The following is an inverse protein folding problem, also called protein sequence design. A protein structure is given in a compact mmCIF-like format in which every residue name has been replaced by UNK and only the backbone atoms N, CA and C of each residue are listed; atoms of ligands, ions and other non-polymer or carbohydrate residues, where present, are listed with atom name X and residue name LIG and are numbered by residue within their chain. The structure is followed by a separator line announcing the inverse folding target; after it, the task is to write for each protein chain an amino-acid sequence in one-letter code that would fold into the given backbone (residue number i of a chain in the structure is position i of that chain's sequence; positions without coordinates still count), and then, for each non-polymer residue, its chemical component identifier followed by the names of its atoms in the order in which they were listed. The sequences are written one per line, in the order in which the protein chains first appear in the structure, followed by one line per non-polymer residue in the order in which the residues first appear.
data_IF_252610871695
#
_entry.id   IF_252610871695
#
_cell.length_a   1.000
_cell.length_b   1.000
_cell.length_c   1.000
_cell.angle_alpha   90.00
_cell.angle_beta   90.00
_cell.angle_gamma   90.00
#
_symmetry.space_group_name_H-M   'P 1'
#
loop_
_entity.id
_entity.type
_entity.pdbx_description
1 polymer ?
#
# COMPACT_ATOMS: atom_id res chain seq x y z
N UNK A 1 21.97 -12.52 22.31
CA UNK A 1 22.02 -13.37 21.67
C UNK A 1 20.01 -13.20 20.52
N UNK A 2 20.13 -13.60 19.59
CA UNK A 2 19.03 -13.95 18.85
C UNK A 2 17.90 -15.22 19.62
N UNK A 3 16.58 -14.76 19.31
CA UNK A 3 15.92 -16.77 20.09
C UNK A 3 15.04 -16.29 18.81
N UNK A 4 13.75 -17.31 18.61
CA UNK A 4 13.10 -18.17 17.60
C UNK A 4 11.91 -16.81 17.77
N UNK A 5 11.58 -15.91 19.12
CA UNK A 5 10.85 -14.72 19.23
C UNK A 5 11.17 -13.57 18.30
N UNK A 6 12.51 -13.83 18.26
CA UNK A 6 12.72 -12.31 17.63
C UNK A 6 12.56 -12.00 15.96
N UNK A 7 12.45 -13.24 15.26
CA UNK A 7 12.34 -14.17 13.67
C UNK A 7 11.28 -13.11 13.49
N UNK A 8 9.91 -13.13 14.01
CA UNK A 8 8.98 -12.15 13.59
C UNK A 8 9.48 -10.65 13.52
N UNK A 9 10.13 -10.16 14.58
CA UNK A 9 10.30 -9.05 14.33
C UNK A 9 11.36 -8.51 13.25
N UNK A 10 12.49 -9.22 12.78
CA UNK A 10 13.39 -8.91 11.77
C UNK A 10 12.40 -8.84 10.44
N UNK A 11 11.31 -10.13 10.66
CA UNK A 11 10.76 -10.13 8.85
C UNK A 11 9.97 -9.53 8.96
N UNK A 12 9.19 -8.45 10.21
CA UNK A 12 8.59 -7.44 9.99
C UNK A 12 9.29 -6.16 9.30
N UNK A 13 10.33 -6.32 10.04
CA UNK A 13 10.92 -5.08 9.34
C UNK A 13 11.52 -5.02 7.74
N UNK A 14 11.89 -6.29 7.67
CA UNK A 14 12.05 -6.50 6.53
C UNK A 14 10.78 -6.66 5.62
N UNK A 15 9.55 -6.75 5.75
CA UNK A 15 8.33 -6.87 5.25
C UNK A 15 7.78 -4.86 4.54
N UNK A 16 7.77 -4.35 6.02
CA UNK A 16 7.45 -2.90 6.06
C UNK A 16 7.96 -1.72 6.33
N UNK A 17 9.07 -2.41 6.13
CA UNK A 17 10.78 -1.20 6.17
C UNK A 17 11.06 -0.28 7.33
N UNK A 18 9.98 -0.11 7.77
CA UNK A 18 10.00 1.10 9.42
C UNK A 18 8.72 0.58 10.10
N UNK A 19 9.08 0.31 11.35
CA UNK A 19 7.81 0.60 12.29
C UNK A 19 8.41 0.85 13.86
N UNK A 20 7.25 1.11 14.38
CA UNK A 20 7.61 1.71 16.09
C UNK A 20 6.89 0.87 16.72
N UNK A 21 7.71 0.57 17.97
CA UNK A 21 7.40 0.36 18.49
C UNK A 21 5.98 -0.78 18.91
N UNK A 22 4.60 0.16 18.88
CA UNK A 22 3.55 -0.30 19.42
C UNK A 22 3.04 -1.16 17.98
N UNK A 23 3.17 -1.28 16.79
CA UNK A 23 3.18 -1.73 15.69
C UNK A 23 4.12 -3.07 15.40
N UNK A 24 4.97 -3.03 15.98
CA UNK A 24 6.02 -4.43 16.52
C UNK A 24 5.21 -4.46 17.80
N UNK A 25 4.96 -4.40 18.68
CA UNK A 25 4.55 -5.30 20.34
C UNK A 25 2.59 -6.05 18.99
N UNK A 26 1.83 -4.77 18.64
CA UNK A 26 0.89 -5.58 17.72
C UNK A 26 1.02 -7.21 16.58
N UNK A 27 2.14 -6.19 15.89
CA UNK A 27 1.88 -8.03 14.71
C UNK A 27 2.99 -8.82 15.39
N UNK A 28 3.85 -8.53 16.14
CA UNK A 28 4.99 -9.93 16.61
C UNK A 28 4.81 -10.33 18.18
N UNK A 29 4.23 -9.40 19.32
CA UNK A 29 4.13 -9.45 20.56
C UNK A 29 2.25 -9.52 20.60
N UNK A 30 1.58 -9.98 20.26
CA UNK A 30 0.07 -9.71 20.35
C UNK A 30 -0.79 -10.02 21.99
N UNK A 31 0.23 -11.07 22.70
CA UNK A 31 -0.07 -11.22 24.37
C UNK A 31 1.06 -10.44 25.15
N UNK A 32 1.57 -9.58 24.54
CA UNK A 32 2.60 -8.80 25.83
C UNK A 32 1.82 -7.30 25.46
N UNK A 33 0.53 -7.79 26.26
CA UNK A 33 0.04 -6.12 26.78
C UNK A 33 0.42 -5.02 27.09
N UNK A 34 1.27 -5.02 28.19
CA UNK A 34 2.35 -4.22 28.84
C UNK A 34 3.42 -3.72 28.14
N UNK A 35 3.55 -4.43 26.89
CA UNK A 35 4.81 -3.80 26.07
C UNK A 35 6.13 -4.10 26.86
N UNK A 36 6.37 -4.82 27.82
CA UNK A 36 7.70 -5.19 28.72
C UNK A 36 8.70 -6.08 27.93
N UNK A 37 8.10 -7.09 27.06
CA UNK A 37 8.27 -8.08 26.51
C UNK A 37 8.51 -7.30 24.96
N UNK A 38 8.51 -6.58 24.52
CA UNK A 38 8.58 -5.94 22.99
C UNK A 38 9.69 -5.04 23.55
N UNK A 39 9.43 -4.06 24.82
CA UNK A 39 10.58 -3.15 25.15
C UNK A 39 12.39 -4.19 25.76
N UNK A 40 12.18 -4.98 25.78
CA UNK A 40 13.23 -5.89 26.32
C UNK A 40 13.95 -6.86 24.79
N UNK A 41 13.11 -7.02 24.12
CA UNK A 41 13.61 -7.85 22.84
C UNK A 41 14.16 -6.70 22.10
N UNK A 42 13.50 -5.69 21.70
CA UNK A 42 13.86 -4.36 20.79
C UNK A 42 15.41 -3.49 21.26
N UNK A 43 15.64 -3.61 22.73
CA UNK A 43 16.72 -3.65 23.28
C UNK A 43 18.15 -4.24 23.30
N UNK A 44 17.48 -5.53 23.35
CA UNK A 44 18.38 -6.64 22.87
C UNK A 44 18.77 -6.65 21.19
N UNK A 45 17.76 -6.44 20.21
CA UNK A 45 18.16 -6.42 19.03
C UNK A 45 19.01 -5.33 18.67
N UNK A 46 18.90 -4.16 19.68
CA UNK A 46 19.53 -2.75 18.89
C UNK A 46 20.99 -3.34 19.29
N UNK A 47 21.09 -3.39 20.69
CA UNK A 47 22.40 -3.68 21.53
C UNK A 47 23.11 -4.71 20.50
N UNK A 48 22.63 -5.88 19.68
CA UNK A 48 22.91 -7.08 19.35
C UNK A 48 23.47 -6.46 17.88
N UNK A 49 23.29 -5.70 17.41
CA UNK A 49 23.23 -4.55 16.14
C UNK A 49 22.49 -4.97 14.73
N UNK A 50 21.56 -5.90 15.25
CA UNK A 50 20.86 -6.49 14.28
C UNK A 50 19.08 -5.53 13.82
N UNK A 51 18.68 -4.68 14.43
CA UNK A 51 18.11 -3.23 13.90
C UNK A 51 18.68 -2.44 14.75
N UNK A 52 18.40 -1.10 13.61
CA UNK A 52 18.60 0.11 13.92
C UNK A 52 17.67 0.57 14.43
N UNK A 53 17.72 1.78 15.87
CA UNK A 53 16.75 2.36 16.40
C UNK A 53 17.01 4.17 15.84
N UNK A 54 15.54 4.85 15.43
CA UNK A 54 16.17 6.23 15.24
C UNK A 54 14.64 7.07 16.16
N UNK A 55 15.21 8.34 16.93
CA UNK A 55 13.96 8.96 17.66
C UNK A 55 13.40 9.63 16.14
N UNK A 56 12.16 9.61 16.67
CA UNK A 56 11.44 10.64 15.58
C UNK A 56 11.73 11.98 16.23
N UNK A 57 11.71 13.16 15.17
CA UNK A 57 11.84 14.04 15.55
C UNK A 57 10.51 15.22 15.82
N UNK A 58 9.66 14.49 15.13
CA UNK A 58 8.37 15.01 15.57
C UNK A 58 6.83 14.23 16.38
N UNK A 59 6.33 14.33 17.09
CA UNK A 59 5.40 13.99 17.95
C UNK A 59 4.36 13.55 16.67
N UNK A 60 3.79 12.08 16.80
CA UNK A 60 3.23 11.50 16.55
C UNK A 60 1.62 11.88 17.31
N UNK A 61 0.16 12.51 16.56
CA UNK A 61 -0.67 12.99 17.20
C UNK A 61 -1.29 11.85 18.22
N UNK A 62 -1.05 10.65 17.48
CA UNK A 62 -1.30 9.05 18.11
C UNK A 62 -0.57 8.59 19.55
N UNK A 63 0.41 9.03 20.07
CA UNK A 63 1.29 8.99 20.68
C UNK A 63 1.77 10.41 21.26
N UNK A 64 1.76 10.18 22.87
CA UNK A 64 1.82 11.47 23.74
C UNK A 64 3.42 12.12 23.65
N UNK A 65 4.11 10.92 23.14
CA UNK A 65 5.55 11.32 23.17
C UNK A 65 6.18 10.82 21.77
N UNK A 66 6.82 11.53 21.41
CA UNK A 66 7.98 11.15 20.22
C UNK A 66 8.71 9.70 20.36
N UNK A 67 7.90 8.52 19.41
CA UNK A 67 8.21 7.25 19.52
C UNK A 67 9.46 6.75 18.85
N UNK A 68 10.74 6.58 19.14
CA UNK A 68 11.10 5.48 18.52
C UNK A 68 10.64 4.95 17.13
N UNK A 69 11.47 4.99 15.89
CA UNK A 69 11.24 3.83 15.12
C UNK A 69 12.28 2.87 14.57
N UNK A 70 12.04 1.75 14.47
CA UNK A 70 13.24 0.79 14.02
C UNK A 70 13.23 -0.11 12.57
N UNK A 71 14.10 0.16 11.91
CA UNK A 71 14.59 -0.50 10.69
C UNK A 71 15.65 -1.97 10.82
N UNK A 72 15.80 -2.59 9.85
CA UNK A 72 17.17 -3.57 9.92
C UNK A 72 18.16 -2.97 9.58
N UNK A 73 19.42 -3.34 10.49
CA UNK A 73 20.37 -2.93 9.98
C UNK A 73 21.38 -4.03 9.51
N UNK A 74 22.08 -3.83 9.23
CA UNK A 74 23.28 -5.14 8.25
C UNK A 74 23.14 -6.26 8.61
N UNK A 75 23.71 -6.65 9.85
CA UNK A 75 23.61 -7.69 10.75
C UNK A 75 22.24 -8.33 10.98
N UNK A 76 20.94 -7.78 10.70
CA UNK A 76 19.61 -8.18 10.76
C UNK A 76 19.31 -8.55 9.03
N UNK A 77 19.39 -7.83 7.90
CA UNK A 77 19.47 -8.22 6.35
C UNK A 77 20.06 -9.63 6.29
N UNK A 78 21.45 -9.64 6.84
CA UNK A 78 22.23 -11.09 6.86
C UNK A 78 21.67 -12.05 7.49
N UNK A 79 21.35 -12.03 8.87
CA UNK A 79 20.23 -13.15 9.34
C UNK A 79 19.49 -13.12 8.80
N UNK A 80 18.16 -12.73 7.97
CA UNK A 80 17.06 -12.69 7.39
C UNK A 80 17.80 -13.67 5.97
N UNK A 81 18.53 -13.10 5.36
CA UNK A 81 19.34 -13.51 4.59
C UNK A 81 19.32 -15.09 4.22
N UNK A 82 20.34 -15.58 5.67
CA UNK A 82 20.97 -16.57 6.01
C UNK A 82 19.65 -17.53 6.38
N UNK A 83 18.70 -17.15 7.52
CA UNK A 83 17.60 -18.03 7.68
C UNK A 83 16.18 -18.16 6.64
N UNK A 84 16.43 -17.46 5.49
CA UNK A 84 15.12 -18.12 5.29
C UNK A 84 15.64 -18.44 3.72
N UNK A 85 17.13 -18.44 3.53
CA UNK A 85 17.92 -18.76 2.54
C UNK A 85 17.11 -17.45 0.71
N UNK A 86 17.17 -16.25 1.18
CA UNK A 86 16.65 -15.36 0.40
C UNK A 86 17.84 -14.49 0.39
N UNK A 87 18.23 -14.25 -0.42
CA UNK A 87 19.40 -12.94 -0.78
C UNK A 87 18.47 -11.53 -1.11
N UNK A 88 17.59 -11.34 -0.92
CA UNK A 88 16.45 -10.51 -1.44
C UNK A 88 16.86 -9.31 0.05
N UNK A 89 16.55 -9.75 1.07
CA UNK A 89 16.99 -8.94 2.65
C UNK A 89 18.28 -8.20 2.07
N UNK A 90 19.12 -8.98 1.75
CA UNK A 90 20.81 -8.00 1.91
C UNK A 90 20.44 -7.19 1.15
N UNK A 91 19.37 -6.43 -0.26
CA UNK A 91 19.28 -5.53 -0.63
C UNK A 91 18.46 -4.32 0.02
N UNK A 92 17.75 -5.29 1.10
CA UNK A 92 17.02 -4.09 2.14
C UNK A 92 17.60 -2.77 2.40
N UNK A 93 16.87 -1.45 2.56
CA UNK A 93 17.56 -0.38 2.87
C UNK A 93 17.83 -0.40 4.96
N UNK A 94 19.46 -0.27 4.88
CA UNK A 94 19.82 -0.34 6.69
C UNK A 94 19.90 1.29 6.74
N UNK A 95 19.81 1.84 6.37
CA UNK A 95 19.19 3.23 6.47
C UNK A 95 18.07 4.19 5.98
N UNK A 96 17.88 5.44 6.91
CA UNK A 96 16.74 6.47 6.71
C UNK A 96 17.65 7.72 5.56
N UNK A 97 17.24 7.79 4.22
CA UNK A 97 17.89 8.75 3.75
C UNK A 97 17.10 10.11 4.29
N UNK A 98 16.07 9.99 4.91
CA UNK A 98 15.19 11.10 5.30
C UNK A 98 14.69 11.54 6.46
N UNK A 99 15.51 11.80 7.30
CA UNK A 99 15.08 11.18 9.14
C UNK A 99 13.94 12.30 9.52
N UNK A 100 13.55 13.53 8.53
CA UNK A 100 12.22 14.06 8.57
C UNK A 100 10.67 13.70 8.53
N UNK A 101 10.83 12.53 7.10
CA UNK A 101 10.06 11.68 6.95
C UNK A 101 9.50 10.40 7.67
N UNK A 102 9.82 10.67 8.68
CA UNK A 102 9.48 9.11 9.25
C UNK A 102 8.58 8.78 9.52
N UNK A 103 7.36 9.55 9.96
CA UNK A 103 6.02 10.22 10.15
C UNK A 103 5.42 9.53 8.82
N UNK A 104 5.92 10.01 7.63
CA UNK A 104 5.50 9.24 6.80
C UNK A 104 5.45 7.93 6.73
N UNK A 105 6.89 7.63 6.29
CA UNK A 105 7.41 6.12 6.53
C UNK A 105 6.16 5.28 6.91
N UNK A 106 6.09 5.65 8.53
CA UNK A 106 5.60 5.03 9.81
C UNK A 106 3.95 4.46 8.98
N UNK A 107 3.56 5.44 8.44
CA UNK A 107 1.92 6.16 7.63
C UNK A 107 1.71 4.75 6.03
N UNK A 108 2.82 4.69 5.49
CA UNK A 108 3.13 3.81 4.37
C UNK A 108 2.73 2.36 4.83
N UNK A 109 3.76 1.90 5.96
CA UNK A 109 3.87 0.90 6.59
C UNK A 109 2.94 0.53 7.21
N UNK A 110 2.22 1.36 7.58
CA UNK A 110 0.64 0.98 8.04
C UNK A 110 -0.56 0.71 7.26
N UNK A 111 -0.41 1.39 5.83
CA UNK A 111 -1.46 0.80 4.95
C UNK A 111 -0.78 -0.53 4.33
N UNK A 112 0.49 -0.92 4.33
CA UNK A 112 0.70 -1.68 3.80
C UNK A 112 0.41 -3.15 4.72
N UNK A 113 0.27 -2.93 6.02
CA UNK A 113 -0.02 -4.12 7.22
C UNK A 113 -1.45 -4.55 7.00
N UNK A 114 -2.27 -3.28 6.49
CA UNK A 114 -3.54 -3.21 6.56
C UNK A 114 -3.97 -4.01 5.23
N UNK A 115 -2.90 -3.87 4.48
CA UNK A 115 -3.39 -4.78 2.91
C UNK A 115 -3.05 -6.32 3.41
N UNK A 116 -2.06 -6.35 3.63
CA UNK A 116 -1.36 -7.66 4.07
C UNK A 116 -2.42 -8.36 5.13
N UNK A 117 -3.15 -7.78 5.60
CA UNK A 117 -4.31 -8.31 6.58
C UNK A 117 -5.47 -8.58 5.81
N UNK A 118 -6.07 -7.30 4.67
CA UNK A 118 -6.90 -7.91 4.12
C UNK A 118 -7.04 -8.92 3.34
N UNK A 119 -5.78 -9.04 2.28
CA UNK A 119 -5.15 -10.21 1.56
C UNK A 119 -5.13 -11.85 2.37
N UNK A 120 -4.68 -11.92 3.66
CA UNK A 120 -4.97 -13.03 4.29
C UNK A 120 -6.36 -13.25 4.85
N UNK A 121 -7.41 -12.55 4.49
CA UNK A 121 -9.14 -12.56 4.64
C UNK A 121 -9.79 -13.12 3.08
N UNK A 122 -8.84 -13.07 2.26
CA UNK A 122 -9.54 -12.79 0.43
C UNK A 122 -8.10 -13.27 -0.47
N UNK A 123 -9.24 -13.81 -1.61
CA UNK A 123 -8.37 -14.72 -2.43
C UNK A 123 -7.38 -13.97 -3.23
N UNK A 124 -7.28 -12.56 -3.28
CA UNK A 124 -6.47 -11.58 -3.68
C UNK A 124 -4.86 -11.87 -3.17
N UNK A 125 -3.82 -11.62 -4.36
CA UNK A 125 -2.86 -11.94 -3.98
C UNK A 125 -1.73 -10.74 -3.91
N UNK A 126 -1.29 -10.62 -3.33
CA UNK A 126 0.10 -9.63 -3.34
C UNK A 126 1.24 -9.85 -3.94
N UNK A 127 1.69 -10.34 -5.26
CA UNK A 127 2.83 -10.36 -5.91
C UNK A 127 4.21 -9.83 -5.84
N UNK A 128 4.08 -8.83 -5.65
CA UNK A 128 5.14 -7.62 -4.81
C UNK A 128 4.67 -6.30 -4.53
N UNK A 129 5.44 -5.74 -3.52
CA UNK A 129 5.65 -4.31 -2.76
C UNK A 129 7.21 -3.73 -2.81
N UNK A 130 6.90 -2.71 -3.36
CA UNK A 130 8.26 -1.77 -3.22
C UNK A 130 8.18 -0.87 -2.47
N UNK A 131 8.65 -0.53 -1.34
CA UNK A 131 9.10 1.04 -1.05
C UNK A 131 9.51 2.19 -1.52
N UNK A 132 9.08 3.43 -1.45
CA UNK A 132 10.18 4.39 -2.09
C UNK A 132 11.59 3.96 -2.15
N UNK A 133 12.24 3.77 -0.99
CA UNK A 133 13.58 3.29 -1.16
C UNK A 133 14.04 2.39 -1.19
N UNK A 134 13.38 0.98 -1.95
CA UNK A 134 14.11 -0.01 -2.53
C UNK A 134 13.97 -0.23 -3.89
N UNK A 135 14.42 -1.19 -4.66
CA UNK A 135 14.51 -1.62 -6.39
C UNK A 135 13.78 -2.62 -6.31
N UNK A 136 12.99 -2.42 -7.53
CA UNK A 136 11.91 -4.07 -7.76
C UNK A 136 13.15 -4.52 -8.18
N UNK A 137 14.03 -4.33 -8.85
CA UNK A 137 14.94 -5.43 -9.35
C UNK A 137 16.74 -5.15 -8.23
N UNK A 138 16.58 -5.39 -7.06
CA UNK A 138 17.86 -5.31 -6.84
C UNK A 138 18.73 -6.32 -7.23
N UNK A 139 18.25 -7.76 -7.24
CA UNK A 139 19.80 -8.69 -8.07
C UNK A 139 20.37 -7.78 -9.21
N UNK A 140 19.69 -7.52 -9.75
CA UNK A 140 20.84 -6.83 -11.47
C UNK A 140 21.90 -6.70 -11.26
N UNK A 141 22.32 -7.10 -12.06
CA UNK A 141 24.24 -6.91 -11.91
C UNK A 141 24.51 -5.93 -12.13
N UNK A 142 24.10 -4.86 -13.08
CA UNK A 142 24.02 -3.58 -12.82
C UNK A 142 23.34 -2.98 -12.34
N UNK A 143 24.13 -1.62 -11.52
CA UNK A 143 23.31 -1.09 -10.24
C UNK A 143 22.33 0.24 -11.23
N UNK A 144 22.70 0.89 -12.30
CA UNK A 144 22.24 1.35 -13.30
C UNK A 144 21.16 0.97 -13.45
N UNK A 145 21.05 -0.44 -14.03
CA UNK A 145 19.68 -0.87 -14.67
C UNK A 145 18.73 -1.42 -12.81
N UNK A 146 18.64 -1.36 -12.08
CA UNK A 146 18.09 -1.33 -11.06
C UNK A 146 16.86 -0.61 -10.81
N UNK A 147 15.42 -0.66 -11.15
CA UNK A 147 14.42 0.24 -11.01
C UNK A 147 14.02 0.34 -10.00
N UNK A 148 14.17 2.13 -9.72
CA UNK A 148 13.22 2.57 -8.40
C UNK A 148 11.81 3.33 -9.04
N UNK A 149 10.84 3.44 -7.55
CA UNK A 149 9.46 3.99 -8.05
C UNK A 149 9.46 5.41 -9.30
N UNK A 150 10.90 6.25 -8.22
CA UNK A 150 11.27 7.53 -8.93
C UNK A 150 11.32 7.04 -10.51
N UNK A 151 10.82 8.02 -11.20
CA UNK A 151 10.78 8.04 -12.46
C UNK A 151 11.39 9.34 -12.91
N UNK A 152 12.11 9.68 -13.46
CA UNK A 152 12.35 10.84 -14.03
C UNK A 152 12.18 10.91 -15.55
N UNK A 153 10.88 11.78 -15.96
CA UNK A 153 9.75 11.13 -16.89
C UNK A 153 10.57 11.86 -18.27
N UNK A 154 10.69 13.80 -17.92
CA UNK A 154 10.88 14.72 -18.82
C UNK A 154 11.86 15.45 -18.10
N UNK A 155 13.49 15.94 -18.65
CA UNK A 155 14.06 16.46 -18.21
C UNK A 155 13.97 17.55 -18.99
N UNK A 156 13.82 18.39 -20.00
CA UNK A 156 13.39 19.48 -20.89
C UNK A 156 11.72 19.94 -22.01
N UNK A 157 11.64 20.76 -21.38
CA UNK A 157 12.06 22.35 -20.72
C UNK A 157 11.41 22.07 -19.12
N UNK A 158 10.83 21.35 -19.17
CA UNK A 158 10.09 21.49 -17.96
C UNK A 158 10.30 19.99 -17.63
N UNK A 159 11.41 19.79 -16.12
CA UNK A 159 11.50 18.52 -15.26
C UNK A 159 10.29 17.49 -14.82
N UNK A 160 9.65 16.53 -15.22
CA UNK A 160 8.63 16.20 -14.63
C UNK A 160 8.92 14.78 -13.60
N UNK A 161 9.07 14.56 -12.86
CA UNK A 161 9.30 13.38 -11.91
C UNK A 161 7.80 12.64 -11.86
N UNK A 162 7.43 11.52 -11.15
CA UNK A 162 6.71 10.84 -10.67
C UNK A 162 7.44 9.94 -9.46
N UNK A 163 6.86 10.29 -8.44
CA UNK A 163 7.73 9.90 -7.10
C UNK A 163 6.65 8.92 -6.50
N UNK A 164 6.12 7.70 -6.43
CA UNK A 164 5.22 7.55 -5.51
C UNK A 164 5.73 6.92 -4.21
N UNK A 165 4.92 7.13 -3.07
CA UNK A 165 5.25 6.54 -1.82
C UNK A 165 5.67 5.19 -1.54
N UNK A 166 5.09 4.57 -2.57
CA UNK A 166 4.84 3.24 -2.43
C UNK A 166 4.62 2.46 -3.74
N UNK A 167 4.72 1.07 -4.71
CA UNK A 167 4.24 0.87 -5.61
C UNK A 167 3.85 -0.96 -5.31
N UNK A 168 3.12 -1.71 -5.67
CA UNK A 168 2.58 -2.97 -5.68
C UNK A 168 1.76 -3.21 -7.00
N UNK A 169 1.59 -4.88 -7.03
CA UNK A 169 1.28 -5.36 -7.82
C UNK A 169 -0.22 -6.25 -6.83
N UNK A 170 -1.24 -6.38 -7.02
CA UNK A 170 -2.40 -7.46 -7.21
C UNK A 170 -2.55 -8.11 -8.01
N UNK A 171 -2.49 -9.74 -7.86
CA UNK A 171 -3.22 -11.02 -8.56
C UNK A 171 -4.84 -11.32 -8.37
N UNK A 172 -5.38 -11.55 -9.13
CA UNK A 172 -7.08 -11.46 -8.72
C UNK A 172 -7.78 -12.62 -10.19
N UNK A 173 -8.02 -13.56 -10.11
CA UNK A 173 -8.23 -14.59 -11.08
C UNK A 173 -7.51 -14.61 -12.80
N UNK A 174 -6.04 -14.43 -12.07
CA UNK A 174 -5.01 -14.49 -13.23
C UNK A 174 -4.76 -13.26 -13.91
N UNK A 175 -5.59 -12.27 -13.67
CA UNK A 175 -5.33 -10.43 -13.85
C UNK A 175 -4.42 -10.05 -12.89
N UNK A 176 -3.02 -9.49 -13.32
CA UNK A 176 -2.21 -8.43 -12.29
C UNK A 176 -2.09 -7.07 -12.79
N UNK A 177 -2.85 -6.14 -11.52
CA UNK A 177 -2.68 -4.77 -12.18
C UNK A 177 -2.23 -4.49 -10.89
N UNK A 178 -1.21 -2.86 -11.21
CA UNK A 178 -0.26 -2.22 -10.97
C UNK A 178 -1.16 -1.41 -9.94
N UNK A 179 -0.96 -1.05 -8.63
CA UNK A 179 -1.23 0.13 -8.13
C UNK A 179 0.15 0.86 -7.37
N UNK A 180 0.10 2.23 -7.45
CA UNK A 180 0.53 3.06 -6.53
C UNK A 180 0.32 3.95 -5.61
N UNK A 181 0.57 4.02 -4.49
CA UNK A 181 0.46 4.46 -2.85
C UNK A 181 0.89 5.56 -2.71
N UNK A 182 0.04 6.51 -2.32
CA UNK A 182 -0.04 8.22 -2.40
C UNK A 182 -0.56 8.42 -0.39
N UNK A 183 0.11 8.46 0.11
CA UNK A 183 -0.15 8.91 1.53
C UNK A 183 0.15 10.68 2.03
N UNK A 184 -1.48 11.03 2.01
CA UNK A 184 -1.68 12.26 2.11
C UNK A 184 -1.57 12.20 3.49
N UNK A 185 -1.12 13.10 4.50
CA UNK A 185 -0.54 13.68 5.88
C UNK A 185 -0.93 14.69 6.30
N UNK A 186 -2.29 15.32 5.46
CA UNK A 186 -2.73 16.75 5.54
C UNK A 186 -1.33 17.58 6.41
N UNK A 187 -0.43 18.19 5.69
CA UNK A 187 0.65 18.80 6.31
C UNK A 187 0.13 20.27 5.75
N UNK A 188 0.00 21.16 7.29
CA UNK A 188 -0.47 22.29 7.35
C UNK A 188 -0.31 23.31 6.54
N UNK A 189 1.02 22.88 5.51
CA UNK A 189 1.25 24.03 4.17
C UNK A 189 1.28 23.57 3.42
N UNK A 190 0.34 22.50 3.19
CA UNK A 190 -0.14 22.22 1.44
C UNK A 190 -1.59 22.15 1.20
N UNK A 191 -2.17 22.58 0.04
CA UNK A 191 -3.65 22.79 -0.13
C UNK A 191 -3.47 21.19 -1.28
N UNK A 192 -5.26 20.95 -0.97
CA UNK A 192 -5.42 19.95 -1.82
C UNK A 192 -5.19 20.12 -3.10
N UNK A 193 -5.12 21.57 -3.90
CA UNK A 193 -5.15 22.33 -5.09
C UNK A 193 -3.58 21.81 -5.78
N UNK A 194 -2.17 21.84 -4.81
CA UNK A 194 -0.83 22.11 -4.41
C UNK A 194 -0.52 20.50 -4.61
N UNK A 195 -1.21 19.61 -3.72
CA UNK A 195 -0.75 18.16 -4.10
C UNK A 195 -1.32 17.97 -5.32
N UNK A 196 -2.22 17.98 -5.81
CA UNK A 196 -2.87 17.79 -7.16
C UNK A 196 -2.10 18.03 -8.31
N UNK A 197 -1.71 19.50 -7.96
CA UNK A 197 -0.75 20.00 -8.94
C UNK A 197 0.70 19.54 -9.23
N UNK A 198 1.19 19.38 -8.02
CA UNK A 198 2.12 18.16 -8.06
C UNK A 198 2.66 16.96 -8.50
N UNK A 199 1.57 16.32 -8.20
CA UNK A 199 1.62 14.56 -8.46
C UNK A 199 0.89 14.17 -9.31
N UNK A 200 0.06 14.89 -9.70
CA UNK A 200 -0.57 14.71 -11.33
C UNK A 200 0.25 14.54 -12.67
N UNK A 201 0.62 15.63 -12.82
CA UNK A 201 1.70 15.21 -13.95
C UNK A 201 2.51 14.40 -14.22
N UNK A 202 3.28 13.90 -13.04
CA UNK A 202 3.74 12.84 -13.05
C UNK A 202 3.44 11.71 -13.24
N UNK A 203 1.77 10.97 -13.17
CA UNK A 203 1.54 9.82 -13.09
C UNK A 203 0.90 10.03 -14.68
N UNK A 204 0.38 10.90 -15.07
CA UNK A 204 0.38 11.61 -16.26
C UNK A 204 0.98 10.86 -17.08
N UNK A 205 2.18 11.19 -17.01
CA UNK A 205 3.58 10.63 -17.79
C UNK A 205 3.93 9.59 -17.70
N UNK A 206 3.71 9.16 -16.76
CA UNK A 206 4.09 7.53 -16.40
C UNK A 206 2.85 6.85 -16.99
N UNK A 207 2.03 7.09 -17.02
CA UNK A 207 1.11 6.60 -18.20
C UNK A 207 1.12 6.69 -19.44
N UNK A 208 1.62 8.33 -19.96
CA UNK A 208 1.96 7.85 -21.22
C UNK A 208 3.16 7.44 -21.99
N UNK A 209 4.32 7.37 -21.03
CA UNK A 209 5.26 6.38 -21.33
C UNK A 209 5.07 4.71 -21.22
N UNK A 210 3.85 4.53 -20.56
CA UNK A 210 3.95 2.57 -19.85
C UNK A 210 5.21 2.42 -18.94
N UNK A 211 5.43 3.42 -18.41
CA UNK A 211 6.43 3.40 -17.61
C UNK A 211 6.38 2.35 -16.27
N UNK A 212 4.67 1.97 -15.75
CA UNK A 212 4.67 1.14 -15.19
C UNK A 212 5.16 -0.41 -16.00
N UNK A 213 4.89 -0.67 -16.89
CA UNK A 213 4.98 -1.79 -17.49
C UNK A 213 6.81 -2.28 -17.39
N UNK A 214 7.73 -1.30 -17.04
CA UNK A 214 9.09 -1.56 -16.67
C UNK A 214 8.59 -1.99 -15.38
N UNK A 215 8.56 -1.00 -14.51
CA UNK A 215 8.65 -1.07 -12.84
C UNK A 215 7.70 -2.66 -12.70
N UNK A 216 7.03 -2.96 -13.47
CA UNK A 216 5.94 -4.37 -12.92
C UNK A 216 5.91 -4.83 -14.38
N UNK A 217 7.12 -5.51 -14.57
CA UNK A 217 6.80 -6.38 -16.13
C UNK A 217 5.95 -7.62 -16.06
N UNK A 218 5.74 -8.31 -14.72
CA UNK A 218 4.51 -9.16 -14.63
C UNK A 218 2.65 -8.98 -14.73
N UNK A 219 2.60 -7.40 -15.04
CA UNK A 219 0.98 -6.58 -15.17
C UNK A 219 0.68 -7.17 -16.48
N UNK A 220 -0.84 -7.74 -16.11
CA UNK A 220 -1.34 -8.23 -16.89
C UNK A 220 -2.54 -7.11 -17.91
N UNK A 221 -2.03 -5.89 -17.48
CA UNK A 221 -3.22 -4.49 -17.56
C UNK A 221 -2.32 -3.62 -18.37
N UNK A 222 -3.32 -2.98 -18.91
CA UNK A 222 -2.24 -1.77 -19.82
C UNK A 222 -2.27 -0.12 -18.83
N UNK A 223 -2.89 -0.37 -17.86
CA UNK A 223 -3.42 0.56 -16.76
C UNK A 223 -3.08 0.28 -15.96
N UNK A 224 -2.97 1.31 -14.94
CA UNK A 224 -2.61 1.55 -13.46
C UNK A 224 -3.47 2.48 -12.53
N UNK A 225 -3.67 1.95 -11.37
CA UNK A 225 -4.53 2.67 -10.11
C UNK A 225 -3.41 3.49 -9.01
N UNK A 226 -3.86 4.44 -8.82
CA UNK A 226 -2.93 5.53 -7.96
C UNK A 226 -4.16 5.29 -6.86
N UNK A 227 -3.85 5.02 -5.41
CA UNK A 227 -4.66 4.95 -4.00
C UNK A 227 -4.42 5.87 -3.04
N UNK A 228 -4.79 7.32 -3.19
CA UNK A 228 -4.53 8.01 -2.21
C UNK A 228 -5.19 7.78 -1.01
N UNK A 229 -4.49 7.80 0.03
CA UNK A 229 -5.24 7.54 1.64
C UNK A 229 -4.79 8.93 2.39
N UNK A 230 -6.05 9.51 2.40
CA UNK A 230 -6.09 10.56 3.38
C UNK A 230 -6.17 10.37 4.73
N UNK A 231 -6.13 11.58 5.62
CA UNK A 231 -5.99 11.18 6.98
C UNK A 231 -7.76 11.13 7.64
N UNK A 232 -8.44 11.71 6.96
CA UNK A 232 -9.83 12.01 7.32
C UNK A 232 -10.75 12.21 5.76
N UNK A 233 -12.32 12.18 6.42
CA UNK A 233 -13.22 12.20 4.97
C UNK A 233 -13.08 13.13 4.29
N UNK A 234 -13.50 14.45 5.03
CA UNK A 234 -12.99 15.85 4.84
C UNK A 234 -11.68 16.27 3.79
N UNK A 235 -10.61 15.57 4.30
CA UNK A 235 -9.33 15.77 3.55
C UNK A 235 -9.49 14.85 2.31
N UNK A 236 -9.82 13.76 2.04
CA UNK A 236 -10.28 12.80 0.79
C UNK A 236 -11.27 13.66 -0.21
N UNK A 237 -11.99 14.13 0.46
CA UNK A 237 -13.35 14.87 -0.52
C UNK A 237 -12.76 16.14 -1.01
N UNK A 238 -11.92 16.96 -0.05
CA UNK A 238 -11.06 17.78 -0.92
C UNK A 238 -10.05 17.38 -1.68
N UNK A 239 -8.81 16.47 -2.00
CA UNK A 239 -8.51 16.14 -2.59
C UNK A 239 -8.96 16.01 -3.65
N UNK A 240 -10.00 15.02 -3.49
CA UNK A 240 -10.69 14.00 -4.89
C UNK A 240 -11.45 15.02 -5.58
N UNK A 241 -12.00 16.16 -5.44
CA UNK A 241 -12.50 17.25 -6.07
C UNK A 241 -11.52 18.42 -7.05
N UNK A 242 -9.79 18.32 -6.05
CA UNK A 242 -8.65 19.12 -6.80
C UNK A 242 -8.19 18.54 -7.71
N UNK A 243 -8.31 17.02 -7.77
CA UNK A 243 -7.71 15.67 -9.03
C UNK A 243 -8.62 15.69 -10.08
N UNK A 244 -10.10 16.09 -9.95
CA UNK A 244 -10.89 15.64 -10.79
C UNK A 244 -10.77 16.88 -11.60
N UNK A 245 -10.17 18.09 -11.75
CA UNK A 245 -10.16 18.86 -12.51
C UNK A 245 -8.60 18.44 -13.27
N UNK A 246 -7.67 17.40 -13.05
CA UNK A 246 -6.58 17.19 -13.84
C UNK A 246 -6.41 16.00 -14.78
N UNK A 247 -5.63 16.27 -15.56
CA UNK A 247 -5.45 15.03 -16.37
C UNK A 247 -4.90 14.01 -15.66
N UNK A 248 -5.05 12.58 -16.10
CA UNK A 248 -5.05 11.53 -15.33
C UNK A 248 -6.28 10.99 -14.31
N UNK A 249 -7.22 12.21 -14.00
CA UNK A 249 -8.07 12.03 -12.60
C UNK A 249 -8.71 10.55 -12.67
N UNK A 250 -8.98 9.54 -13.74
CA UNK A 250 -9.56 8.39 -13.74
C UNK A 250 -8.33 7.27 -13.29
N UNK A 251 -7.05 7.67 -13.41
CA UNK A 251 -6.24 7.11 -12.26
C UNK A 251 -6.58 6.87 -10.76
N UNK A 252 -6.50 7.71 -10.37
CA UNK A 252 -7.26 8.06 -8.98
C UNK A 252 -8.06 7.12 -8.23
N UNK A 253 -7.60 6.61 -6.75
CA UNK A 253 -8.95 6.34 -6.45
C UNK A 253 -8.53 7.10 -5.12
N UNK A 254 -9.53 7.40 -3.82
CA UNK A 254 -9.29 8.26 -2.96
C UNK A 254 -10.14 7.39 -1.48
N UNK A 255 -9.69 7.13 -0.44
CA UNK A 255 -10.12 6.43 1.01
C UNK A 255 -9.51 7.45 1.80
N UNK A 256 -10.50 7.18 3.21
CA UNK A 256 -10.09 8.05 4.12
C UNK A 256 -9.62 6.51 5.53
N UNK A 257 -8.12 7.10 5.57
CA UNK A 257 -7.68 6.10 6.83
C UNK A 257 -8.81 5.90 7.98
N UNK A 258 -9.42 6.57 8.12
CA UNK A 258 -10.63 6.32 9.31
C UNK A 258 -11.47 5.07 8.79
N UNK A 259 -12.09 5.02 7.24
CA UNK A 259 -12.69 3.98 6.85
C UNK A 259 -12.11 2.94 6.35
N UNK A 260 -10.59 2.46 6.60
CA UNK A 260 -9.81 1.40 6.14
C UNK A 260 -9.18 0.82 6.92
N UNK A 261 -9.97 -0.31 7.10
CA UNK A 261 -9.52 -1.67 8.06
C UNK A 261 -9.34 -3.10 6.61
N UNK A 262 -8.66 -4.33 7.70
CA UNK A 262 -8.37 -5.49 6.93
C UNK A 262 -9.56 -5.71 6.35
N UNK A 263 -10.98 -5.40 6.57
CA UNK A 263 -12.31 -5.98 5.78
C UNK A 263 -12.68 -5.33 4.75
N UNK A 264 -12.46 -3.50 4.63
CA UNK A 264 -12.99 -2.77 3.87
C UNK A 264 -11.64 -2.19 2.67
N UNK A 265 -10.49 -2.82 3.04
CA UNK A 265 -9.83 -2.22 2.00
C UNK A 265 -9.37 -2.74 1.02
N UNK A 266 -10.06 -4.26 0.54
CA UNK A 266 -10.11 -4.67 -1.10
C UNK A 266 -11.23 -4.75 -1.65
N UNK A 267 -12.50 -5.07 -0.56
CA UNK A 267 -14.26 -5.85 -1.29
C UNK A 267 -14.93 -4.68 -0.84
N UNK A 268 -14.72 -3.63 0.22
CA UNK A 268 -15.89 -2.56 0.22
C UNK A 268 -16.00 -1.71 -0.23
N UNK A 269 -16.89 -1.18 -0.31
CA UNK A 269 -17.04 0.44 -0.81
C UNK A 269 -16.91 1.60 -0.16
N UNK A 270 -15.09 1.56 -0.21
CA UNK A 270 -14.96 2.81 0.40
C UNK A 270 -13.75 4.16 -0.04
N UNK A 271 -13.50 3.38 -1.91
CA UNK A 271 -12.88 3.92 -2.41
C UNK A 271 -13.27 4.59 -3.27
N UNK A 272 -13.13 6.23 -3.27
CA UNK A 272 -13.96 6.71 -4.02
C UNK A 272 -13.19 7.56 -5.60
N UNK A 273 -13.75 7.31 -6.79
CA UNK A 273 -13.07 7.75 -7.76
C UNK A 273 -13.43 9.26 -7.91
N UNK A 274 -12.63 10.09 -8.57
CA UNK A 274 -12.30 11.47 -8.74
C UNK A 274 -14.11 12.37 -9.15
N UNK A 275 -14.60 11.07 -10.46
CA UNK A 275 -16.05 11.70 -11.01
C UNK A 275 -17.28 10.91 -10.46
N UNK A 276 -16.82 10.16 -9.54
CA UNK A 276 -18.28 9.32 -8.33
C UNK A 276 -18.56 10.02 -7.39
N UNK A 277 -19.99 10.36 -6.45
CA UNK A 277 -19.98 10.45 -5.56
C UNK A 277 -19.96 8.65 -4.48
N UNK A 278 -20.46 7.88 -5.52
CA UNK A 278 -20.69 6.60 -5.09
C UNK A 278 -19.04 6.19 -4.89
N UNK A 279 -18.70 5.46 -3.25
CA UNK A 279 -17.71 4.77 -3.47
C UNK A 279 -17.95 3.33 -4.28
N UNK A 280 -16.71 3.00 -4.58
CA UNK A 280 -16.50 1.26 -5.27
C UNK A 280 -15.51 0.42 -4.44
N UNK A 281 -15.92 -0.57 -4.44
CA UNK A 281 -14.22 -1.46 -4.02
C UNK A 281 -12.93 -1.08 -4.79
N UNK A 282 -12.10 -1.68 -4.32
CA UNK A 282 -10.86 -1.62 -5.02
C UNK A 282 -10.22 -2.54 -5.56
N UNK A 283 -10.70 -3.99 -5.60
CA UNK A 283 -11.04 -4.92 -6.55
C UNK A 283 -12.66 -5.45 -6.23
N UNK A 284 -13.08 -5.82 -7.32
CA UNK A 284 -14.39 -6.79 -7.76
C UNK A 284 -14.13 -7.61 -6.91
N UNK A 285 -15.39 -7.83 -6.39
CA UNK A 285 -15.64 -9.14 -6.02
C UNK A 285 -16.07 -10.24 -7.18
N UNK A 286 -15.42 -11.22 -7.27
CA UNK A 286 -15.98 -12.07 -8.87
C UNK A 286 -16.63 -12.95 -8.53
N UNK A 287 -17.94 -12.22 -7.81
CA UNK A 287 -19.46 -13.50 -7.66
C UNK A 287 -19.41 -14.79 -9.04
N UNK A 288 -19.73 -15.54 -9.07
CA UNK A 288 -19.95 -16.50 -9.90
C UNK A 288 -21.19 -15.92 -10.02
N UNK A 289 -21.43 -15.45 -11.74
CA UNK A 289 -22.56 -15.22 -12.01
C UNK A 289 -23.68 -16.34 -12.07
N UNK A 290 -24.22 -16.25 -11.35
CA UNK A 290 -25.04 -17.96 -10.74
C UNK A 290 -26.57 -17.53 -10.67
N UNK A 291 -27.68 -17.49 -11.26
CA UNK A 291 -29.21 -17.31 -11.36
C UNK A 291 -29.50 -15.75 -11.40
N UNK A 292 -29.38 -15.23 -12.36
CA UNK A 292 -30.70 -14.28 -12.83
C UNK A 292 -31.40 -15.01 -13.72
N UNK A 293 -31.80 -16.03 -14.19
CA UNK A 293 -32.36 -16.45 -15.51
C UNK A 293 -33.75 -17.27 -15.10
N UNK A 294 -33.56 -17.90 -13.77
CA UNK A 294 -35.06 -18.66 -13.59
C UNK A 294 -36.07 -18.13 -12.96
N UNK A 295 -35.54 -16.80 -12.68
CA UNK A 295 -37.21 -15.95 -12.48
C UNK A 295 -38.14 -15.14 -13.67
N UNK A 296 -37.42 -15.50 -14.69
CA UNK A 296 -38.48 -14.93 -16.19
C UNK A 296 -38.87 -16.34 -16.63
N UNK A 297 -38.71 -17.45 -16.93
CA UNK A 297 -38.95 -18.56 -17.43
C UNK A 297 -40.48 -19.02 -16.54
N UNK A 298 -40.33 -18.67 -15.12
CA UNK A 298 -41.99 -19.69 -14.47
C UNK A 298 -42.88 -18.33 -14.64
N UNK A 299 -42.48 -17.16 -15.02
CA UNK A 299 -44.39 -16.25 -15.12
C UNK A 299 -44.64 -16.06 -16.44
N UNK A 300 -44.34 -17.31 -17.56
CA UNK A 300 -44.81 -17.42 -19.02
C UNK A 300 -45.90 -18.77 -18.76
N UNK A 301 -45.20 -19.61 -17.85
CA UNK A 301 -46.32 -21.36 -17.58
C UNK A 301 -47.39 -20.95 -16.67
N UNK A 302 -47.36 -19.75 -15.94
CA UNK A 302 -48.79 -19.63 -14.86
C UNK A 302 -50.13 -18.68 -15.26
N UNK A 303 -49.33 -17.91 -16.59
CA UNK A 303 -50.19 -17.49 -17.33
C UNK A 303 -51.31 -17.58 -18.24
N UNK A 304 -50.34 -18.65 -19.23
CA UNK A 304 -51.49 -19.86 -20.19
C UNK A 304 -52.28 -20.69 -19.40
N UNK A 305 -52.45 -20.83 -18.42
CA UNK A 305 -53.06 -21.88 -17.48
C UNK A 305 -54.59 -21.70 -17.07
N UNK A 306 -54.19 -20.49 -17.05
CA UNK A 306 -55.48 -19.80 -16.48
C UNK A 306 -56.69 -18.91 -17.46
N UNK A 307 -56.31 -19.26 -18.51
CA UNK A 307 -57.11 -18.68 -20.07
C UNK A 307 -58.03 -20.01 -20.43
N UNK A 308 -58.09 -21.17 -20.08
CA UNK A 308 -58.44 -22.21 -20.52
C UNK A 308 -59.66 -22.78 -19.54
N UNK A 309 -60.12 -22.11 -18.66
CA UNK A 309 -61.01 -22.53 -18.22
C UNK A 309 -62.46 -21.63 -17.37
N UNK A 310 -62.88 -21.28 -18.45
CA UNK A 310 -64.52 -21.02 -18.46
C UNK A 310 -65.35 -21.47 -19.69
N UNK A 311 -66.71 -21.71 -19.04
CA UNK A 311 -67.53 -22.73 -20.16
C UNK A 311 -68.86 -21.73 -20.86
#
# INVERSE_FOLDING_TARGET
MITTRDIPVLAALGRYFLMNRRMIQQECYPTDVDGRLSRRRLSALVRDGYISKQRMLVVNPRDETPAPVYHLAKQGCQFLAEHFEDDRYLAKPTSIAQPMHLYHYLAVANTHILLDKAIAQSEVKLMTWCNEQEFLNPENPDPKQRIRLYAELKTAPKKIICAPDSGFLLEVDGHRGVFYLEQDRDRDNYSHNRVAALKSPGYTELHRQQRHRKQFPATTLNRFTVVMVAPNEKRRDALRRAFHKKTGADFWRFASLTELTPQTFLHERVWYRTDSAEPQPLVKTTAPSTISSELTLNREETDNALALSKP
#
